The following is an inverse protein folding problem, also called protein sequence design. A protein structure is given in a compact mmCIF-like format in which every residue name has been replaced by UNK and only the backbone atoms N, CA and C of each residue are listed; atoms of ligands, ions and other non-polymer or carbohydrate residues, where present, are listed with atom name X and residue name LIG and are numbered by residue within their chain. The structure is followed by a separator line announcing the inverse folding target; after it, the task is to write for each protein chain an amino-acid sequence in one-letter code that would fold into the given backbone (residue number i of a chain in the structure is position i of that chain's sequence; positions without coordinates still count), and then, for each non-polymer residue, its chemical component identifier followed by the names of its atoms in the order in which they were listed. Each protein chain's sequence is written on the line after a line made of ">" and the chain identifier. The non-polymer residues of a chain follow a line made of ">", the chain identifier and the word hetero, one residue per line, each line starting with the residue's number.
data_IF_699095419603
#
_entry.id   IF_699095419603
#
_cell.length_a   1.000
_cell.length_b   1.000
_cell.length_c   1.000
_cell.angle_alpha   90.00
_cell.angle_beta   90.00
_cell.angle_gamma   90.00
#
_symmetry.space_group_name_H-M   'P 1'
#
loop_
_entity.id
_entity.type
_entity.pdbx_description
1 polymer ?
#
# COMPACT_ATOMS: atom_id res chain seq x y z
N UNK A 1 -9.95 -11.55 -3.94
CA UNK A 1 -9.40 -12.38 -5.27
C UNK A 1 -7.75 -12.29 -4.76
N UNK A 2 -6.94 -13.30 -4.45
CA UNK A 2 -5.63 -13.64 -3.65
C UNK A 2 -4.75 -12.60 -4.99
N UNK A 3 -3.81 -11.67 -4.46
CA UNK A 3 -3.29 -11.32 -5.62
C UNK A 3 -1.44 -12.20 -5.33
N UNK A 4 -1.63 -12.54 -6.34
CA UNK A 4 -0.25 -12.99 -6.26
C UNK A 4 1.05 -12.76 -5.92
N UNK A 5 1.76 -13.98 -5.26
CA UNK A 5 2.96 -12.77 -4.67
C UNK A 5 4.36 -12.97 -5.25
N UNK A 6 4.49 -12.72 -6.53
CA UNK A 6 4.98 -13.17 -7.61
C UNK A 6 4.62 -11.94 -7.68
N UNK A 7 3.46 -10.70 -8.39
CA UNK A 7 2.97 -9.42 -8.42
C UNK A 7 3.18 -8.46 -7.34
N UNK A 8 3.13 -8.77 -5.99
CA UNK A 8 3.09 -8.12 -4.96
C UNK A 8 5.19 -8.04 -4.72
N UNK A 9 6.06 -8.84 -5.57
CA UNK A 9 7.17 -8.66 -5.52
C UNK A 9 7.37 -7.64 -6.78
N UNK A 10 6.33 -7.17 -7.33
CA UNK A 10 7.16 -6.41 -8.72
C UNK A 10 6.46 -5.15 -8.46
N UNK A 11 5.44 -4.77 -7.50
CA UNK A 11 4.94 -3.74 -7.21
C UNK A 11 6.23 -3.11 -6.01
N UNK A 12 6.26 -1.88 -6.43
CA UNK A 12 7.23 -1.06 -6.62
C UNK A 12 6.44 0.40 -5.92
N UNK A 13 6.78 1.05 -4.92
CA UNK A 13 6.16 2.15 -4.55
C UNK A 13 6.31 3.20 -6.12
N UNK A 14 5.95 4.03 -6.73
CA UNK A 14 5.39 4.91 -7.74
C UNK A 14 6.47 5.87 -7.45
N UNK A 15 6.77 6.48 -6.26
CA UNK A 15 7.62 7.53 -5.98
C UNK A 15 9.22 7.18 -6.07
N UNK A 16 9.39 6.12 -4.58
CA UNK A 16 10.46 6.13 -4.27
C UNK A 16 11.21 4.69 -4.83
N UNK A 17 10.01 3.64 -5.52
CA UNK A 17 10.45 2.43 -6.23
C UNK A 17 11.03 1.33 -4.77
N UNK A 18 10.74 1.76 -3.80
CA UNK A 18 10.45 0.80 -2.41
C UNK A 18 9.23 -0.77 -2.40
N UNK A 19 9.69 -1.47 -1.66
CA UNK A 19 8.42 -2.76 -1.49
C UNK A 19 7.38 -1.64 -0.66
N UNK A 20 6.27 -2.09 -0.98
CA UNK A 20 4.98 -1.66 -0.20
C UNK A 20 4.35 -2.75 0.51
N UNK A 21 4.09 -2.49 1.90
CA UNK A 21 3.30 -3.12 2.62
C UNK A 21 1.62 -3.13 2.12
N UNK A 22 1.18 -4.62 1.83
CA UNK A 22 -0.41 -4.59 1.27
C UNK A 22 -1.06 -5.35 2.47
N UNK A 23 -2.45 -4.51 2.40
CA UNK A 23 -3.25 -4.77 2.91
C UNK A 23 -4.05 -4.88 2.31
N UNK A 24 -4.91 -6.28 2.65
CA UNK A 24 -5.72 -7.33 1.73
C UNK A 24 -6.97 -6.60 1.12
N UNK A 25 -7.22 -6.49 -0.27
CA UNK A 25 -8.46 -6.23 -0.62
C UNK A 25 -8.93 -4.84 -0.12
N UNK A 26 -7.79 -3.65 0.22
CA UNK A 26 -8.35 -2.25 0.75
C UNK A 26 -6.65 -1.49 0.81
N UNK A 27 -5.34 -1.57 1.03
CA UNK A 27 -4.64 -1.00 0.08
C UNK A 27 -3.23 -1.10 0.02
N UNK A 28 -2.52 -0.53 -0.63
CA UNK A 28 -0.89 -0.49 -0.47
C UNK A 28 -0.07 0.75 0.28
N UNK A 29 0.38 0.55 1.08
CA UNK A 29 1.29 1.19 2.16
C UNK A 29 2.59 1.43 2.13
N UNK A 30 3.20 2.53 1.96
CA UNK A 30 4.74 3.03 2.10
C UNK A 30 4.88 3.88 3.25
N UNK A 31 5.77 2.76 4.22
CA UNK A 31 5.99 3.42 5.99
C UNK A 31 6.89 4.09 5.52
N UNK A 32 7.66 4.20 4.44
CA UNK A 32 8.76 5.37 4.75
C UNK A 32 8.46 7.07 4.23
N UNK A 33 7.50 6.63 3.25
CA UNK A 33 6.84 8.32 3.25
C UNK A 33 5.51 8.21 3.75
N UNK A 34 4.93 7.67 4.53
CA UNK A 34 3.49 7.88 5.29
C UNK A 34 2.29 8.07 4.22
N UNK A 35 2.40 7.01 2.91
CA UNK A 35 1.24 6.97 1.75
C UNK A 35 0.61 5.98 1.92
N UNK A 36 0.04 6.07 1.57
CA UNK A 36 -1.55 5.02 1.06
C UNK A 36 -2.21 5.09 -0.41
N UNK A 37 -1.78 3.96 -1.13
CA UNK A 37 -2.54 4.11 -2.31
C UNK A 37 -4.15 2.67 -2.15
N UNK A 38 -5.16 3.77 -2.17
CA UNK A 38 -5.94 2.65 -2.46
C UNK A 38 -6.25 1.77 -3.41
N UNK A 39 -7.34 0.37 -2.97
CA UNK A 39 -7.49 -0.49 -4.18
C UNK A 39 -8.80 -0.40 -4.42
N UNK A 40 -9.58 0.25 -5.30
CA UNK A 40 -10.34 0.43 -6.40
C UNK A 40 -10.97 -0.34 -7.30
N UNK A 41 -12.06 -1.36 -7.37
CA UNK A 41 -12.72 -1.94 -7.72
C UNK A 41 -11.62 -3.40 -8.22
N UNK A 42 -10.89 -3.27 -7.32
CA UNK A 42 -10.05 -4.38 -6.98
C UNK A 42 -8.53 -4.30 -7.63
N UNK A 43 -8.43 -3.57 -8.26
CA UNK A 43 -7.41 -2.26 -8.97
C UNK A 43 -6.57 -1.83 -8.07
N UNK A 44 -5.70 -1.56 -7.54
CA UNK A 44 -4.37 -0.97 -6.89
C UNK A 44 -4.01 0.57 -7.52
N UNK A 45 -4.06 1.71 -7.31
CA UNK A 45 -3.72 2.64 -7.68
C UNK A 45 -2.73 3.46 -7.45
N UNK A 46 -2.13 2.84 -8.04
CA UNK A 46 -0.14 3.60 -7.73
C UNK A 46 -0.44 4.75 -8.38
N UNK A 47 -1.47 5.99 -8.24
CA UNK A 47 -0.92 7.16 -8.39
C UNK A 47 -0.39 7.95 -7.60
N UNK A 48 0.76 8.53 -7.88
CA UNK A 48 1.24 9.77 -6.52
C UNK A 48 0.17 10.65 -6.44
N UNK A 49 -0.75 11.20 -7.03
CA UNK A 49 -1.82 12.37 -6.87
C UNK A 49 -2.89 11.34 -5.99
N UNK A 50 -3.61 10.54 -6.20
CA UNK A 50 -3.94 9.57 -5.44
C UNK A 50 -3.34 8.59 -4.43
N UNK A 51 -2.86 8.99 -4.00
CA UNK A 51 -2.02 8.43 -2.93
C UNK A 51 -2.27 9.29 -1.32
N UNK A 52 -2.95 8.85 -0.55
CA UNK A 52 -3.47 9.41 0.65
C UNK A 52 -1.96 9.17 1.79
N UNK A 53 -2.08 11.20 2.50
CA UNK A 53 -1.29 10.85 3.38
C UNK A 53 -2.09 10.38 4.61
N UNK A 54 -1.13 9.79 5.77
CA UNK A 54 -1.11 8.84 6.66
C UNK A 54 -0.51 9.61 8.04
N UNK A 55 -1.19 9.46 8.95
CA UNK A 55 -0.95 9.88 10.14
C UNK A 55 -0.12 8.96 11.11
N UNK A 56 0.68 9.21 12.58
CA UNK A 56 1.78 8.38 12.87
C UNK A 56 0.39 7.50 13.85
N UNK A 57 -0.75 7.99 13.63
CA UNK A 57 -1.93 6.98 14.81
C UNK A 57 -2.11 5.99 13.52
N UNK A 58 -2.57 6.44 12.41
CA UNK A 58 -2.96 5.62 11.36
C UNK A 58 -1.77 4.52 10.90
N UNK A 59 -0.71 5.31 11.01
CA UNK A 59 0.35 4.23 10.36
C UNK A 59 0.48 2.99 11.17
N UNK A 60 0.71 3.13 12.50
CA UNK A 60 0.88 2.38 13.44
C UNK A 60 -0.54 0.87 13.64
N UNK A 61 -1.85 1.80 13.00
CA UNK A 61 -2.91 0.93 13.01
C UNK A 61 -2.77 -0.24 11.30
N UNK A 62 -2.40 0.39 10.23
CA UNK A 62 -1.91 -0.12 8.77
C UNK A 62 -0.69 -0.99 9.11
N UNK A 63 0.49 -0.48 9.93
CA UNK A 63 1.54 -1.55 10.47
C UNK A 63 0.62 -2.73 11.12
N UNK A 64 -0.05 -2.63 11.76
CA UNK A 64 -0.57 -3.80 12.87
C UNK A 64 -1.74 -4.89 11.61
N UNK A 65 -2.15 -4.35 10.58
CA UNK A 65 -3.13 -4.75 9.89
C UNK A 65 -2.08 -6.29 8.28
N UNK A 66 -1.08 -4.84 7.96
CA UNK A 66 -0.40 -5.50 7.23
C UNK A 66 0.40 -6.50 7.55
N UNK A 67 0.45 -7.20 8.86
CA UNK A 67 1.69 -8.03 9.55
C UNK A 67 0.23 -9.30 9.65
N UNK A 68 -0.69 -8.99 9.68
CA UNK A 68 -1.83 -10.34 9.59
C UNK A 68 -2.28 -11.38 8.15
#
# INVERSE_FOLDING_TARGET
>A
MAIDATLLKILACPQDKGPLLYVPDELFYNPRLHRAYPIEDGLPVLLIGEARDVDDAEHESILARAAQ
#
